data_IF_935037017024
#
_entry.id   IF_935037017024
#
_cell.length_a   1.000
_cell.length_b   1.000
_cell.length_c   1.000
_cell.angle_alpha   90.00
_cell.angle_beta   90.00
_cell.angle_gamma   90.00
#
_symmetry.space_group_name_H-M   'P 1'
#
loop_
_entity.id
_entity.type
_entity.pdbx_description
1 polymer ?
#
# COMPACT_ATOMS: atom_id res chain seq x y z
N UNK A 1 13.38 -26.35 28.46
CA UNK A 1 14.08 -25.78 27.40
C UNK A 1 13.77 -26.77 26.58
N UNK A 2 14.04 -26.70 25.24
CA UNK A 2 13.45 -27.78 24.16
C UNK A 2 14.72 -28.98 24.20
N UNK A 3 14.96 -30.09 24.32
CA UNK A 3 16.14 -30.97 24.39
C UNK A 3 15.98 -31.24 23.11
N UNK A 4 15.38 -31.09 22.15
CA UNK A 4 15.53 -31.53 20.80
C UNK A 4 15.67 -30.53 19.60
N UNK A 5 15.80 -29.21 20.41
CA UNK A 5 16.66 -27.69 19.40
C UNK A 5 15.67 -27.86 18.21
N UNK A 6 14.23 -27.58 18.57
CA UNK A 6 13.25 -27.77 17.89
C UNK A 6 13.34 -28.15 16.15
N UNK A 7 14.11 -28.94 16.08
CA UNK A 7 14.85 -30.24 15.02
C UNK A 7 14.24 -31.77 15.36
N UNK A 8 13.60 -31.97 15.80
CA UNK A 8 12.76 -33.14 16.76
C UNK A 8 11.78 -33.32 17.22
N UNK A 9 10.80 -34.25 17.19
CA UNK A 9 9.88 -34.33 18.41
C UNK A 9 10.61 -34.99 19.91
N UNK A 10 9.84 -34.10 20.89
CA UNK A 10 10.28 -34.78 22.26
C UNK A 10 9.52 -35.86 23.01
N UNK A 11 9.82 -36.91 23.06
CA UNK A 11 9.33 -37.68 24.35
C UNK A 11 9.76 -37.87 25.25
N UNK A 12 8.65 -37.83 26.48
CA UNK A 12 9.42 -37.73 27.97
C UNK A 12 8.98 -39.88 28.19
N UNK A 13 10.38 -40.35 28.55
CA UNK A 13 9.84 -42.02 28.44
C UNK A 13 11.02 -42.23 29.69
N UNK A 14 10.40 -42.84 31.26
CA UNK A 14 11.03 -42.70 32.13
C UNK A 14 12.20 -41.64 32.95
N UNK A 15 11.37 -40.51 32.79
CA UNK A 15 12.17 -38.77 33.60
C UNK A 15 13.23 -38.55 32.34
N UNK A 16 13.31 -39.29 30.97
CA UNK A 16 14.20 -39.09 30.21
C UNK A 16 13.72 -38.43 28.75
N UNK A 17 14.24 -37.62 28.72
CA UNK A 17 13.63 -36.91 27.09
C UNK A 17 14.35 -37.93 26.07
N UNK A 18 13.64 -38.20 25.14
CA UNK A 18 14.06 -38.94 23.98
C UNK A 18 13.37 -38.21 22.53
N UNK A 19 14.63 -37.69 21.63
CA UNK A 19 14.19 -37.04 20.94
C UNK A 19 13.75 -37.99 19.61
N UNK A 20 13.08 -37.83 18.80
CA UNK A 20 12.74 -38.40 17.57
C UNK A 20 13.08 -37.15 16.22
N UNK A 21 14.43 -37.38 15.48
CA UNK A 21 14.38 -36.20 15.11
C UNK A 21 14.13 -36.16 13.53
N UNK A 22 13.76 -34.78 13.13
CA UNK A 22 13.17 -34.57 12.00
C UNK A 22 14.39 -34.22 10.66
N UNK A 23 14.12 -34.74 9.45
CA UNK A 23 14.60 -34.13 8.60
C UNK A 23 16.08 -35.13 8.85
N UNK A 24 17.22 -34.40 8.02
CA UNK A 24 18.68 -34.74 8.23
C UNK A 24 19.69 -34.51 9.17
N UNK A 25 18.51 -34.79 10.68
CA UNK A 25 19.23 -34.60 11.57
C UNK A 25 19.42 -35.76 12.62
N UNK A 26 20.41 -36.44 13.09
CA UNK A 26 20.69 -37.20 14.37
C UNK A 26 21.49 -36.86 15.44
N UNK A 27 21.48 -38.01 16.52
CA UNK A 27 21.89 -37.94 18.17
C UNK A 27 20.94 -37.63 18.55
N UNK A 28 21.06 -37.57 20.29
CA UNK A 28 20.68 -37.38 20.89
C UNK A 28 19.46 -36.46 21.20
N UNK A 29 20.01 -35.59 20.83
CA UNK A 29 19.69 -34.13 20.78
C UNK A 29 18.99 -33.89 19.72
N UNK A 30 19.22 -33.94 18.51
CA UNK A 30 19.23 -33.69 16.84
C UNK A 30 19.91 -32.75 16.63
N UNK A 31 21.29 -32.60 17.66
CA UNK A 31 21.87 -31.85 17.07
C UNK A 31 23.03 -31.82 15.72
N UNK A 32 23.49 -33.02 15.36
CA UNK A 32 24.11 -33.58 14.72
C UNK A 32 23.50 -33.76 12.95
N UNK A 33 23.71 -33.19 12.40
CA UNK A 33 23.83 -32.95 11.04
C UNK A 33 24.29 -33.98 10.13
N UNK A 34 23.07 -35.22 9.63
CA UNK A 34 23.56 -35.75 8.58
C UNK A 34 24.15 -35.39 7.16
N UNK A 35 24.84 -36.02 6.38
CA UNK A 35 25.81 -35.44 5.27
C UNK A 35 25.77 -36.39 4.38
N UNK A 36 26.42 -36.22 2.77
CA UNK A 36 26.40 -36.89 1.70
C UNK A 36 27.13 -38.42 1.87
N UNK A 37 28.41 -38.14 2.99
CA UNK A 37 29.08 -38.93 3.42
C UNK A 37 28.65 -40.06 3.60
N UNK A 38 27.34 -40.21 4.74
CA UNK A 38 26.58 -41.11 5.19
C UNK A 38 25.81 -41.49 4.55
N UNK A 39 25.61 -41.20 3.23
CA UNK A 39 25.06 -41.93 2.04
C UNK A 39 23.34 -42.59 2.62
N UNK A 40 22.70 -40.98 2.69
CA UNK A 40 21.30 -40.71 3.72
C UNK A 40 20.43 -41.19 2.68
N UNK A 41 20.74 -40.67 1.20
CA UNK A 41 19.57 -40.78 0.40
C UNK A 41 19.02 -41.99 0.07
N UNK A 42 18.03 -42.32 -0.23
CA UNK A 42 17.34 -44.28 -0.26
C UNK A 42 16.70 -43.96 -2.02
N UNK A 43 16.40 -45.05 -2.68
CA UNK A 43 15.75 -45.34 -4.05
C UNK A 43 16.60 -44.41 -5.09
N UNK A 44 17.99 -44.19 -5.13
CA UNK A 44 18.08 -44.23 -6.39
C UNK A 44 18.15 -42.31 -6.48
N UNK A 45 17.82 -41.77 -5.14
CA UNK A 45 17.83 -40.20 -5.18
C UNK A 45 19.03 -39.65 -5.20
N UNK A 46 19.30 -38.33 -5.62
CA UNK A 46 20.81 -37.56 -6.00
C UNK A 46 20.99 -36.93 -4.55
N UNK A 47 21.63 -37.19 -3.88
CA UNK A 47 22.04 -36.44 -2.47
C UNK A 47 23.17 -35.53 -3.17
N UNK A 48 23.37 -34.04 -2.27
CA UNK A 48 23.83 -32.73 -2.57
C UNK A 48 24.49 -32.50 -1.19
N UNK A 49 25.39 -31.73 -0.78
CA UNK A 49 25.27 -31.34 0.36
C UNK A 49 25.46 -29.84 0.68
N UNK A 50 24.18 -29.41 1.20
CA UNK A 50 23.65 -28.03 1.55
C UNK A 50 23.93 -27.20 3.23
N UNK A 51 24.60 -26.39 2.67
CA UNK A 51 25.22 -26.13 4.22
C UNK A 51 25.79 -27.15 5.45
N UNK A 52 26.60 -28.27 4.82
CA UNK A 52 26.71 -28.92 5.62
C UNK A 52 25.93 -29.91 5.95
N UNK A 53 24.81 -30.10 5.56
CA UNK A 53 23.61 -30.88 5.76
C UNK A 53 23.07 -31.76 4.79
N UNK A 54 22.94 -32.83 4.42
CA UNK A 54 22.32 -33.58 3.17
C UNK A 54 21.46 -32.87 2.31
N UNK A 55 20.79 -33.11 1.38
CA UNK A 55 19.81 -32.85 0.92
C UNK A 55 19.50 -33.86 -0.40
N UNK A 56 18.84 -34.34 -0.24
CA UNK A 56 18.27 -35.74 -1.05
C UNK A 56 17.14 -35.39 -2.41
N UNK A 57 17.55 -34.94 -3.83
CA UNK A 57 16.90 -35.16 -4.57
C UNK A 57 15.81 -36.48 -4.68
N UNK A 58 14.80 -36.36 -4.49
CA UNK A 58 14.16 -37.65 -4.85
C UNK A 58 14.04 -38.23 -6.67
N UNK A 59 14.16 -39.85 -6.85
CA UNK A 59 13.43 -40.08 -7.68
C UNK A 59 11.77 -40.06 -8.41
N UNK A 60 11.46 -40.13 -9.31
CA UNK A 60 9.79 -40.36 -9.40
C UNK A 60 9.13 -40.99 -8.64
N UNK A 61 8.24 -40.72 -8.00
CA UNK A 61 7.13 -41.88 -7.18
C UNK A 61 8.01 -41.76 -5.54
N UNK A 62 8.89 -41.18 -5.14
CA UNK A 62 9.56 -41.24 -3.93
C UNK A 62 9.57 -39.94 -3.51
N UNK A 63 9.45 -39.67 -1.57
CA UNK A 63 9.24 -38.48 -0.81
C UNK A 63 9.92 -38.97 0.47
N UNK A 64 9.72 -37.89 1.35
CA UNK A 64 10.34 -37.87 2.59
C UNK A 64 11.88 -37.07 2.29
N UNK A 65 12.07 -37.01 3.82
CA UNK A 65 13.82 -36.19 3.59
C UNK A 65 14.75 -36.48 3.11
N UNK A 66 14.91 -38.46 3.28
CA UNK A 66 15.77 -39.48 2.84
C UNK A 66 15.26 -40.06 1.73
N UNK A 67 13.85 -39.70 0.85
CA UNK A 67 13.14 -40.09 0.02
C UNK A 67 13.11 -41.92 -0.40
N UNK A 68 12.85 -42.22 1.45
CA UNK A 68 12.36 -43.46 1.84
C UNK A 68 11.12 -44.04 1.59
N UNK A 69 10.11 -42.65 1.43
CA UNK A 69 8.63 -43.04 1.37
C UNK A 69 8.56 -42.91 -0.05
N UNK A 70 7.12 -43.78 -0.29
CA UNK A 70 6.51 -43.53 -1.56
C UNK A 70 5.67 -42.41 -1.57
N UNK A 71 5.37 -41.58 -3.05
CA UNK A 71 4.62 -40.93 -3.23
C UNK A 71 2.97 -41.39 -3.00
N UNK A 72 3.00 -42.47 -3.15
CA UNK A 72 1.65 -43.41 -3.35
C UNK A 72 1.12 -43.41 -1.71
N UNK A 73 1.73 -43.62 -0.81
CA UNK A 73 1.92 -43.41 0.72
C UNK A 73 0.51 -42.60 0.95
N UNK A 74 1.09 -41.29 0.82
CA UNK A 74 0.62 -39.89 1.15
C UNK A 74 -1.12 -39.95 0.91
N UNK A 75 -0.81 -40.92 -0.63
CA UNK A 75 -2.27 -40.71 -1.00
C UNK A 75 -3.52 -41.64 -0.17
N UNK A 76 -3.63 -42.39 0.52
CA UNK A 76 -3.76 -43.61 1.52
C UNK A 76 -3.89 -42.94 2.44
N UNK A 77 -3.10 -41.72 2.83
CA UNK A 77 -3.19 -41.53 4.31
C UNK A 77 -4.36 -40.20 4.38
N UNK A 78 -4.56 -39.62 3.24
CA UNK A 78 -5.83 -38.94 3.29
C UNK A 78 -7.31 -39.03 2.90
N UNK A 79 -7.26 -40.47 2.11
CA UNK A 79 -8.45 -40.65 1.38
C UNK A 79 -9.31 -41.56 2.20
N UNK A 80 -8.73 -42.34 2.93
CA UNK A 80 -9.49 -43.20 4.36
C UNK A 80 -9.97 -44.52 3.83
N UNK A 81 -9.26 -45.59 4.16
CA UNK A 81 -9.87 -47.02 4.83
C UNK A 81 -9.12 -47.88 4.41
N UNK A 82 -9.02 -48.64 5.29
CA UNK A 82 -8.78 -49.98 5.38
C UNK A 82 -7.17 -50.92 4.65
N UNK A 83 -6.62 -51.01 5.66
CA UNK A 83 -4.67 -51.94 5.30
C UNK A 83 -5.90 -53.12 5.35
N UNK A 84 -4.94 -53.69 4.53
CA UNK A 84 -4.62 -55.58 4.60
C UNK A 84 -3.28 -55.71 4.37
N UNK A 85 -2.15 -55.97 4.59
CA UNK A 85 -0.95 -56.44 4.04
C UNK A 85 -0.78 -57.90 3.09
N UNK A 86 0.28 -58.00 2.57
CA UNK A 86 0.74 -57.65 1.38
C UNK A 86 0.84 -58.38 0.00
N UNK A 87 0.49 -58.01 -0.94
CA UNK A 87 0.34 -58.34 -2.67
C UNK A 87 1.52 -57.70 -2.99
N UNK A 88 3.06 -57.96 -3.19
CA UNK A 88 3.58 -57.95 -4.20
C UNK A 88 3.42 -58.47 -6.08
N UNK A 89 2.93 -57.06 -6.87
CA UNK A 89 3.00 -55.47 -6.64
C UNK A 89 2.07 -55.27 -5.56
N UNK A 90 1.95 -53.69 -5.01
CA UNK A 90 0.45 -53.16 -4.51
C UNK A 90 -0.54 -52.95 -5.62
N UNK A 91 -1.30 -53.52 -5.94
CA UNK A 91 -2.50 -52.98 -6.61
C UNK A 91 -3.43 -52.29 -5.78
N UNK A 92 -3.66 -50.68 -5.64
CA UNK A 92 -4.86 -50.55 -4.82
C UNK A 92 -5.80 -50.44 -5.93
N UNK A 93 -6.87 -51.57 -5.21
CA UNK A 93 -8.21 -51.43 -5.72
C UNK A 93 -9.12 -50.59 -5.33
N UNK A 94 -9.40 -49.28 -6.32
CA UNK A 94 -10.13 -48.65 -6.17
C UNK A 94 -11.43 -49.37 -6.43
N UNK A 95 -12.38 -49.00 -5.39
CA UNK A 95 -14.12 -49.30 -5.80
C UNK A 95 -14.48 -49.09 -6.91
N UNK A 96 -14.67 -49.29 -8.07
CA UNK A 96 -15.31 -48.95 -8.97
C UNK A 96 -14.69 -48.15 -10.83
N UNK A 97 -13.44 -47.99 -10.52
CA UNK A 97 -13.35 -47.81 -12.00
C UNK A 97 -11.92 -49.02 -12.84
N UNK A 98 -12.06 -49.35 -14.20
CA UNK A 98 -11.28 -49.67 -14.57
C UNK A 98 -10.19 -48.62 -15.18
N UNK A 99 -8.62 -49.59 -14.92
CA UNK A 99 -7.94 -48.66 -15.78
C UNK A 99 -7.85 -48.51 -17.01
N UNK A 100 -7.94 -47.55 -17.29
CA UNK A 100 -7.77 -47.09 -18.82
C UNK A 100 -7.10 -45.70 -18.79
N UNK A 101 -5.49 -45.68 -19.48
CA UNK A 101 -4.88 -44.41 -19.34
C UNK A 101 -3.83 -43.23 -18.90
N UNK A 102 -2.57 -43.71 -18.75
CA UNK A 102 -1.99 -42.73 -17.78
C UNK A 102 -1.78 -41.30 -18.77
N UNK A 103 -2.79 -40.47 -18.78
CA UNK A 103 -2.77 -39.63 -19.73
C UNK A 103 -4.01 -38.80 -18.88
N UNK A 104 -4.95 -39.40 -17.82
CA UNK A 104 -5.97 -38.33 -17.22
C UNK A 104 -6.13 -37.55 -15.55
N UNK A 105 -4.03 -38.28 -15.06
CA UNK A 105 -4.46 -38.16 -13.42
C UNK A 105 -3.95 -36.89 -13.36
N UNK A 106 -3.58 -35.68 -14.69
CA UNK A 106 -3.53 -34.38 -13.93
C UNK A 106 -5.37 -34.25 -14.84
N UNK A 107 -6.15 -34.41 -13.42
CA UNK A 107 -7.18 -33.28 -13.54
C UNK A 107 -6.38 -31.89 -13.44
N UNK A 108 -6.34 -31.23 -14.18
CA UNK A 108 -6.11 -29.57 -14.18
C UNK A 108 -6.84 -29.34 -12.87
N UNK A 109 -6.11 -28.60 -11.89
CA UNK A 109 -7.07 -28.57 -10.76
C UNK A 109 -7.86 -28.05 -10.84
N UNK A 110 -9.25 -28.37 -10.64
CA UNK A 110 -10.14 -27.57 -10.95
C UNK A 110 -10.07 -26.01 -11.05
N UNK A 111 -10.43 -25.02 -11.51
CA UNK A 111 -9.99 -23.64 -11.72
C UNK A 111 -10.25 -22.88 -10.24
N UNK A 112 -9.18 -22.83 -10.10
CA UNK A 112 -9.83 -21.60 -8.36
C UNK A 112 -10.37 -20.61 -8.61
N UNK A 113 -11.70 -21.23 -8.16
CA UNK A 113 -12.66 -20.13 -8.51
C UNK A 113 -13.67 -20.09 -7.11
N UNK A 114 -14.89 -18.89 -7.29
CA UNK A 114 -15.11 -18.28 -6.03
C UNK A 114 -16.79 -19.25 -5.88
N UNK A 115 -16.94 -19.69 -7.52
CA UNK A 115 -18.60 -20.36 -7.70
C UNK A 115 -19.18 -20.85 -6.81
N UNK A 116 -18.32 -21.59 -5.56
CA UNK A 116 -19.38 -22.67 -4.89
C UNK A 116 -19.15 -21.42 -3.60
N UNK A 117 -18.57 -20.36 -3.61
CA UNK A 117 -18.34 -19.71 -1.93
C UNK A 117 -17.14 -20.59 -1.18
N UNK A 118 -16.27 -20.57 -1.17
CA UNK A 118 -15.46 -21.68 -0.37
C UNK A 118 -14.80 -20.67 1.05
N UNK A 119 -15.34 -19.50 1.23
CA UNK A 119 -15.60 -18.13 2.42
C UNK A 119 -16.40 -18.28 3.23
N UNK A 120 -16.56 -19.31 4.59
CA UNK A 120 -17.83 -19.59 5.38
C UNK A 120 -17.74 -17.94 6.08
N UNK A 121 -18.94 -17.55 6.72
CA UNK A 121 -19.16 -16.75 7.57
C UNK A 121 -19.21 -15.41 7.43
N UNK A 122 -20.10 -15.66 5.76
CA UNK A 122 -20.33 -14.68 5.03
C UNK A 122 -18.65 -13.48 4.17
N UNK A 123 -17.60 -14.64 4.89
CA UNK A 123 -16.60 -13.87 3.72
C UNK A 123 -16.40 -13.92 2.42
N UNK A 124 -16.13 -12.62 1.66
CA UNK A 124 -15.93 -12.33 0.52
C UNK A 124 -14.89 -13.44 -0.34
N UNK A 125 -14.84 -13.91 -1.02
CA UNK A 125 -14.05 -14.64 -2.12
C UNK A 125 -13.52 -13.57 -3.11
N UNK A 126 -12.30 -13.72 -3.30
CA UNK A 126 -11.70 -13.54 -4.64
C UNK A 126 -10.48 -14.34 -4.98
N UNK A 127 -10.29 -14.31 -6.35
CA UNK A 127 -9.21 -14.98 -7.19
C UNK A 127 -7.76 -13.87 -6.98
N UNK A 128 -7.23 -14.46 -6.27
CA UNK A 128 -5.61 -13.80 -6.42
C UNK A 128 -4.37 -14.75 -6.79
N UNK A 129 -3.37 -14.09 -7.91
CA UNK A 129 -2.41 -14.78 -8.15
C UNK A 129 -2.58 -16.67 -8.20
N UNK A 130 -4.19 -16.68 -9.22
CA UNK A 130 -4.54 -18.13 -9.04
C UNK A 130 -4.92 -18.87 -7.77
N UNK A 131 -5.04 -18.32 -6.96
CA UNK A 131 -5.36 -18.51 -5.49
C UNK A 131 -6.60 -17.99 -5.18
N UNK A 132 -7.21 -19.10 -4.36
CA UNK A 132 -8.35 -18.34 -3.56
C UNK A 132 -8.16 -17.47 -2.18
N UNK A 133 -8.36 -16.42 -2.66
CA UNK A 133 -8.61 -15.70 -0.74
C UNK A 133 -9.77 -14.99 -0.19
N UNK A 134 -9.71 -15.23 1.20
CA UNK A 134 -10.79 -14.97 1.49
C UNK A 134 -10.75 -13.74 2.58
N UNK A 135 -11.49 -13.01 1.89
CA UNK A 135 -11.91 -11.52 3.18
C UNK A 135 -12.66 -12.23 4.43
N UNK A 136 -12.31 -12.46 5.68
CA UNK A 136 -13.61 -12.49 6.41
C UNK A 136 -13.97 -11.18 7.08
N UNK A 137 -15.56 -11.75 7.05
CA UNK A 137 -15.99 -10.99 8.11
C UNK A 137 -15.50 -10.35 9.42
N UNK A 138 -16.66 -9.53 10.27
CA UNK A 138 -15.81 -9.47 11.68
C UNK A 138 -16.30 -10.30 12.64
N UNK A 139 -15.04 -10.67 13.07
CA UNK A 139 -15.27 -12.03 14.89
C UNK A 139 -14.65 -13.27 13.80
N UNK A 140 -14.09 -13.50 12.15
CA UNK A 140 -13.48 -14.52 11.92
C UNK A 140 -12.51 -14.38 11.37
N UNK A 141 -12.01 -15.46 11.40
CA UNK A 141 -9.85 -15.84 10.73
C UNK A 141 -9.90 -16.96 9.97
N UNK A 142 -8.46 -16.86 9.49
CA UNK A 142 -8.46 -18.36 8.68
C UNK A 142 -8.60 -18.40 7.45
N UNK A 143 -8.09 -18.98 6.56
CA UNK A 143 -8.30 -19.43 5.03
C UNK A 143 -9.66 -19.35 4.44
N UNK A 144 -10.36 -20.35 4.93
CA UNK A 144 -11.91 -19.89 4.34
C UNK A 144 -12.64 -19.89 5.85
N UNK A 145 -12.49 -18.02 6.85
CA UNK A 145 -12.95 -17.31 7.71
C UNK A 145 -14.25 -18.72 8.73
N UNK A 146 -13.53 -19.94 9.08
CA UNK A 146 -14.31 -21.30 9.50
C UNK A 146 -13.99 -20.89 11.16
N UNK A 147 -12.63 -19.90 11.35
CA UNK A 147 -12.20 -20.35 13.11
C UNK A 147 -12.90 -18.53 13.50
N UNK A 148 -13.05 -18.81 14.70
CA UNK A 148 -13.91 -17.35 15.12
C UNK A 148 -13.17 -16.37 16.25
N UNK A 149 -12.95 -15.41 16.20
CA UNK A 149 -11.97 -14.69 16.70
C UNK A 149 -12.99 -14.30 18.10
N UNK A 150 -12.09 -14.65 19.30
CA UNK A 150 -12.56 -14.53 20.90
C UNK A 150 -12.07 -13.22 21.48
N UNK A 151 -12.15 -13.34 22.54
CA UNK A 151 -11.79 -11.98 23.67
C UNK A 151 -10.60 -12.55 24.36
N UNK A 152 -10.71 -14.22 24.39
CA UNK A 152 -9.30 -14.96 24.23
C UNK A 152 -8.50 -14.79 23.44
N UNK A 153 -8.50 -14.13 22.41
CA UNK A 153 -7.21 -14.26 20.91
C UNK A 153 -6.49 -12.40 21.65
N UNK A 154 -7.35 -11.35 22.56
CA UNK A 154 -6.87 -10.45 23.03
C UNK A 154 -7.03 -9.28 21.39
N UNK A 155 -8.08 -9.47 20.25
CA UNK A 155 -8.43 -8.88 19.32
C UNK A 155 -8.24 -7.72 19.11
N UNK A 156 -8.33 -6.88 20.22
CA UNK A 156 -8.61 -5.00 20.55
C UNK A 156 -7.15 -4.93 20.58
N UNK A 157 -6.45 -3.67 20.37
CA UNK A 157 -5.72 -2.88 20.05
C UNK A 157 -5.46 -1.85 21.06
N UNK A 158 -4.31 -1.64 21.69
CA UNK A 158 -4.13 -0.68 22.23
C UNK A 158 -5.25 0.20 23.72
N UNK A 159 -5.45 -0.83 24.22
CA UNK A 159 -6.55 -0.46 25.25
C UNK A 159 -8.02 -0.44 24.42
N UNK A 160 -8.42 -1.27 23.99
CA UNK A 160 -9.99 -1.21 23.01
C UNK A 160 -10.35 -2.30 24.60
N UNK A 161 -11.84 -2.04 24.60
CA UNK A 161 -12.64 -2.98 25.53
C UNK A 161 -12.99 -3.85 24.86
N UNK A 162 -12.69 -5.44 24.98
CA UNK A 162 -13.48 -6.85 24.49
C UNK A 162 -14.50 -6.96 24.71
N UNK A 163 -15.50 -7.26 23.81
CA UNK A 163 -17.39 -7.48 24.42
C UNK A 163 -17.60 -8.56 23.29
N UNK A 164 -17.73 -9.48 24.44
CA UNK A 164 -18.70 -10.90 23.36
C UNK A 164 -19.60 -10.96 23.01
N UNK A 165 -20.41 -11.28 22.21
CA UNK A 165 -21.74 -10.68 21.44
C UNK A 165 -22.00 -11.76 20.96
N UNK A 166 -22.59 -13.44 22.21
CA UNK A 166 -22.43 -14.79 21.62
C UNK A 166 -21.61 -15.41 21.19
N UNK A 167 -20.74 -15.28 19.93
CA UNK A 167 -19.87 -15.87 19.80
C UNK A 167 -18.92 -15.40 18.53
N UNK A 168 -19.05 -13.90 19.05
CA UNK A 168 -18.21 -12.93 18.18
C UNK A 168 -18.01 -11.95 18.80
N UNK A 169 -16.34 -11.76 18.89
CA UNK A 169 -16.27 -10.61 19.67
C UNK A 169 -15.56 -8.90 18.93
N UNK A 170 -16.11 -8.41 19.77
CA UNK A 170 -16.43 -6.47 19.15
C UNK A 170 -15.54 -6.05 19.95
N UNK A 171 -14.82 -5.34 19.39
CA UNK A 171 -13.99 -4.20 19.80
C UNK A 171 -14.70 -2.77 20.06
N UNK A 172 -14.83 -2.58 21.13
CA UNK A 172 -15.23 -0.78 21.97
C UNK A 172 -14.06 -0.05 21.69
N UNK A 173 -13.36 0.65 21.31
CA UNK A 173 -12.39 1.52 20.67
C UNK A 173 -12.17 2.66 22.17
N UNK A 174 -11.09 2.94 22.75
CA UNK A 174 -10.71 3.90 23.43
C UNK A 174 -10.46 5.15 22.30
N UNK A 175 -11.04 6.31 22.90
CA UNK A 175 -11.09 7.95 22.62
C UNK A 175 -9.77 7.87 21.47
N UNK A 176 -10.09 8.80 20.65
CA UNK A 176 -9.32 8.64 19.10
C UNK A 176 -8.49 7.25 18.54
N UNK A 177 -9.27 6.20 18.69
CA UNK A 177 -8.83 4.85 17.95
C UNK A 177 -10.16 4.50 17.16
N UNK A 178 -10.09 4.36 15.93
CA UNK A 178 -10.37 3.65 15.00
C UNK A 178 -10.55 1.86 14.37
N UNK A 179 -11.15 1.34 13.28
CA UNK A 179 -10.81 0.28 12.56
C UNK A 179 -11.68 -1.03 13.84
N UNK A 180 -11.89 -1.59 13.61
CA UNK A 180 -12.93 -2.77 13.56
C UNK A 180 -12.16 -3.63 15.13
N UNK A 181 -10.51 -3.43 15.28
CA UNK A 181 -9.49 -3.97 16.07
C UNK A 181 -9.00 -3.12 16.71
N UNK A 182 -9.73 -1.29 16.45
CA UNK A 182 -8.97 -0.58 17.15
C UNK A 182 -7.28 -0.48 16.98
N UNK A 183 -7.18 -0.65 15.75
CA UNK A 183 -5.50 -0.46 14.79
C UNK A 183 -5.17 0.51 14.12
N UNK A 184 -6.30 1.62 14.13
CA UNK A 184 -6.41 2.51 13.66
C UNK A 184 -6.24 4.29 14.85
N UNK A 185 -5.06 4.54 14.60
CA UNK A 185 -5.07 6.35 15.59
C UNK A 185 -6.44 7.25 14.63
N UNK A 186 -7.39 6.96 15.80
CA UNK A 186 -8.73 7.98 15.23
C UNK A 186 -7.88 9.46 15.57
N UNK A 187 -7.62 10.33 14.34
CA UNK A 187 -7.36 11.27 14.16
C UNK A 187 -8.29 11.91 15.68
N UNK A 188 -7.59 12.95 16.07
CA UNK A 188 -8.16 14.17 16.78
C UNK A 188 -9.13 15.14 15.97
N UNK A 189 -10.44 15.12 16.01
CA UNK A 189 -10.74 16.03 15.43
C UNK A 189 -10.06 17.33 15.44
N UNK A 190 -9.88 17.74 16.17
CA UNK A 190 -8.88 19.08 16.36
C UNK A 190 -7.62 19.23 15.54
N UNK A 191 -7.39 18.04 14.52
CA UNK A 191 -6.43 18.54 13.61
C UNK A 191 -6.91 18.57 11.91
N UNK A 192 -7.91 18.39 12.07
CA UNK A 192 -8.67 18.20 10.52
C UNK A 192 -9.41 19.81 10.49
N UNK A 193 -9.88 20.55 11.31
CA UNK A 193 -10.20 21.90 11.53
C UNK A 193 -9.01 22.72 11.46
N UNK A 194 -7.77 22.93 11.41
CA UNK A 194 -6.86 23.65 11.18
C UNK A 194 -6.42 24.01 10.19
N UNK A 195 -6.49 22.63 9.39
CA UNK A 195 -5.74 22.79 7.49
C UNK A 195 -6.43 23.25 6.93
N UNK A 196 -8.09 23.21 6.92
CA UNK A 196 -9.32 23.76 6.30
C UNK A 196 -9.30 25.61 6.73
N UNK A 197 -8.79 25.69 7.63
CA UNK A 197 -8.85 27.07 8.33
C UNK A 197 -7.36 27.91 7.72
N UNK A 198 -6.16 27.32 7.87
CA UNK A 198 -5.07 28.02 7.45
C UNK A 198 -5.03 27.99 5.85
N UNK A 199 -5.56 26.81 5.23
CA UNK A 199 -5.81 26.84 3.84
C UNK A 199 -6.00 28.16 2.92
N UNK A 200 -7.51 28.52 3.35
CA UNK A 200 -8.73 29.60 2.84
C UNK A 200 -7.80 30.78 3.17
N UNK A 201 -7.17 31.44 4.69
CA UNK A 201 -6.41 32.44 5.30
C UNK A 201 -5.17 32.92 4.35
N UNK A 202 -4.70 31.92 3.68
CA UNK A 202 -3.25 31.98 3.17
C UNK A 202 -3.54 32.72 1.55
N UNK A 203 -4.83 31.82 0.76
CA UNK A 203 -5.05 32.12 0.01
C UNK A 203 -5.81 33.39 -0.46
N UNK A 204 -6.57 33.84 0.44
CA UNK A 204 -7.17 35.12 0.53
C UNK A 204 -5.87 36.33 0.79
N UNK A 205 -5.00 35.47 1.54
CA UNK A 205 -3.66 37.22 1.65
C UNK A 205 -3.09 37.35 0.60
N UNK A 206 -2.70 36.23 -0.18
CA UNK A 206 -2.04 35.60 -1.85
C UNK A 206 -2.92 36.64 -2.45
N UNK A 207 -4.20 36.21 -2.52
CA UNK A 207 -4.99 36.84 -3.60
C UNK A 207 -5.09 38.48 -3.59
N UNK A 208 -5.09 38.91 -1.79
CA UNK A 208 -5.10 40.54 -1.69
C UNK A 208 -3.70 40.98 -2.26
N UNK A 209 -2.63 40.40 -1.90
CA UNK A 209 -1.29 40.96 -2.44
C UNK A 209 -1.23 41.02 -3.73
N UNK A 210 -1.11 40.20 -4.81
CA UNK A 210 -1.61 40.53 -5.68
C UNK A 210 -2.61 41.88 -6.52
N UNK A 211 -3.84 41.79 -6.10
CA UNK A 211 -4.36 42.92 -6.16
C UNK A 211 -4.20 44.05 -6.20
N UNK A 212 -3.16 44.34 -4.59
CA UNK A 212 -2.58 45.21 -4.50
C UNK A 212 -1.39 45.66 -5.26
N UNK A 213 -0.84 44.54 -5.73
CA UNK A 213 0.50 44.43 -6.61
C UNK A 213 0.45 44.90 -7.63
N UNK A 214 -1.02 44.58 -8.78
CA UNK A 214 -1.67 45.06 -9.81
C UNK A 214 -2.01 46.46 -9.57
N UNK A 215 -2.77 46.87 -8.92
CA UNK A 215 -3.45 48.12 -8.58
C UNK A 215 -1.91 49.04 -8.44
N UNK A 216 -1.04 48.94 -7.80
CA UNK A 216 0.33 50.01 -7.61
C UNK A 216 0.67 49.91 -8.95
N UNK A 217 1.00 48.72 -9.73
CA UNK A 217 1.55 48.73 -11.12
C UNK A 217 0.73 49.76 -11.86
N UNK A 218 -0.57 49.66 -12.07
CA UNK A 218 -1.73 49.94 -13.19
C UNK A 218 -1.23 51.94 -12.49
N UNK A 219 -1.24 52.30 -11.30
CA UNK A 219 -1.10 53.37 -10.97
C UNK A 219 0.32 54.12 -11.60
N UNK A 220 1.35 52.91 -10.88
CA UNK A 220 2.48 53.75 -11.69
C UNK A 220 2.69 54.23 -13.00
N UNK A 221 2.33 52.62 -14.05
CA UNK A 221 2.01 53.14 -15.40
C UNK A 221 1.23 54.29 -16.05
N UNK A 222 0.01 54.65 -15.25
CA UNK A 222 -0.83 55.51 -15.67
C UNK A 222 -0.21 56.33 -15.57
N UNK A 223 0.23 57.02 -13.98
CA UNK A 223 0.93 58.50 -13.41
C UNK A 223 2.25 58.57 -14.40
N UNK A 224 2.89 57.09 -14.97
CA UNK A 224 4.02 58.14 -16.06
C UNK A 224 3.71 58.23 -17.07
N UNK A 225 2.26 57.64 -17.83
CA UNK A 225 1.61 58.19 -18.58
C UNK A 225 1.67 59.60 -18.73
N UNK A 226 0.93 60.18 -17.75
CA UNK A 226 0.49 61.64 -17.76
C UNK A 226 1.12 62.00 -17.30
N UNK A 227 2.22 62.14 -16.78
CA UNK A 227 3.53 63.32 -16.84
C UNK A 227 3.85 63.00 -18.44
N UNK A 228 4.30 62.05 -19.01
CA UNK A 228 4.95 62.39 -20.48
C UNK A 228 3.78 62.62 -21.41
N UNK A 229 2.22 62.82 -21.41
CA UNK A 229 1.80 63.70 -22.07
C UNK A 229 1.75 65.30 -21.27
N UNK A 230 1.97 65.88 -20.20
CA UNK A 230 1.73 66.73 -19.59
C UNK A 230 3.11 67.45 -20.34
N UNK A 231 4.29 66.89 -20.50
CA UNK A 231 5.53 67.36 -20.76
C UNK A 231 5.70 67.84 -22.35
N UNK A 232 4.48 66.84 -23.17
CA UNK A 232 4.39 66.96 -24.84
C UNK A 232 3.58 68.11 -24.83
N UNK A 233 2.50 68.60 -24.04
CA UNK A 233 1.32 69.38 -23.83
C UNK A 233 2.26 70.95 -23.66
N UNK A 234 3.14 70.63 -22.46
CA UNK A 234 3.84 72.07 -22.30
C UNK A 234 4.98 72.40 -23.88
N UNK A 235 5.51 71.54 -24.11
CA UNK A 235 6.91 71.66 -25.22
C UNK A 235 5.79 72.20 -26.18
N UNK A 236 4.64 71.43 -26.65
CA UNK A 236 3.63 72.32 -27.88
C UNK A 236 3.48 73.45 -27.06
N UNK A 237 3.14 74.05 -25.92
CA UNK A 237 2.80 75.28 -25.70
C UNK A 237 3.45 76.02 -25.92
N UNK A 238 5.10 75.79 -25.46
CA UNK A 238 6.05 76.94 -25.18
C UNK A 238 6.80 77.26 -26.99
N UNK A 239 6.31 75.95 -27.56
CA UNK A 239 6.37 76.62 -29.48
C UNK A 239 4.78 77.17 -30.06
N UNK A 240 4.08 77.13 -29.42
CA UNK A 240 3.08 77.89 -29.78
C UNK A 240 2.96 79.59 -29.45
N UNK A 241 3.38 79.66 -27.94
CA UNK A 241 3.87 80.78 -27.42
C UNK A 241 5.46 81.95 -28.28
N UNK A 242 6.27 80.80 -28.65
CA UNK A 242 7.38 81.29 -29.45
C UNK A 242 6.78 81.82 -30.63
N UNK A 243 5.47 81.28 -31.62
CA UNK A 243 5.75 81.86 -32.87
C UNK A 243 4.51 82.91 -32.41
N UNK A 244 3.35 82.90 -31.84
CA UNK A 244 3.01 84.29 -31.20
C UNK A 244 3.69 85.56 -30.82
N UNK A 245 4.68 85.06 -30.41
CA UNK A 245 5.84 86.15 -29.93
C UNK A 245 6.21 86.91 -31.43
N UNK A 246 6.60 86.00 -32.00
CA UNK A 246 6.98 86.47 -33.79
C UNK A 246 6.57 87.22 -34.28
N UNK A 247 5.03 86.54 -34.28
CA UNK A 247 3.99 87.52 -35.10
C UNK A 247 3.67 88.60 -34.49
N UNK A 248 4.19 88.84 -32.88
CA UNK A 248 3.75 90.35 -32.13
C UNK A 248 4.80 91.16 -32.52
N UNK A 249 6.05 90.68 -32.93
CA UNK A 249 6.99 91.88 -33.02
C UNK A 249 6.97 92.06 -34.73
N UNK A 250 6.41 90.99 -35.36
CA UNK A 250 5.74 91.50 -36.79
C UNK A 250 5.11 92.53 -37.00
N UNK A 251 3.92 91.80 -36.28
CA UNK A 251 3.17 93.36 -36.52
C UNK A 251 3.26 94.66 -36.03
N UNK A 252 4.10 94.87 -34.66
CA UNK A 252 5.08 95.81 -34.27
C UNK A 252 5.45 96.62 -34.98
N UNK A 253 6.36 96.08 -35.94
CA UNK A 253 6.99 96.37 -37.52
C UNK A 253 6.53 97.16 -38.63
N UNK A 254 5.19 96.42 -38.76
CA UNK A 254 4.27 96.72 -39.62
C UNK A 254 3.21 98.22 -39.25
N UNK A 255 2.70 98.16 -37.96
CA UNK A 255 1.78 99.40 -37.78
C UNK A 255 2.77 100.48 -37.03
N UNK A 256 3.95 100.50 -36.27
CA UNK A 256 4.90 101.73 -36.02
C UNK A 256 5.02 102.84 -36.59
N UNK A 257 4.08 103.31 -37.13
CA UNK A 257 3.93 104.93 -37.69
C UNK A 257 2.31 105.06 -37.84
N UNK A 258 1.47 105.30 -36.79
CA UNK A 258 0.81 106.07 -36.60
C UNK A 258 0.11 106.27 -35.01
N UNK A 259 0.64 106.88 -34.10
CA UNK A 259 -1.05 107.54 -33.51
C UNK A 259 -0.35 108.70 -32.14
N UNK A 260 0.39 109.75 -33.01
CA UNK A 260 0.04 111.02 -32.57
C UNK A 260 -0.69 111.71 -31.57
N UNK A 261 -0.99 111.53 -30.07
CA UNK A 261 -1.36 112.29 -29.33
C UNK A 261 -2.47 113.40 -29.97
N UNK A 262 -3.71 113.61 -29.35
CA UNK A 262 -4.55 114.47 -29.36
C UNK A 262 -5.15 114.57 -27.91
N UNK A 263 -4.79 115.65 -26.99
CA UNK A 263 -5.30 115.94 -25.93
C UNK A 263 -7.05 116.60 -26.70
N UNK A 264 -7.71 116.97 -25.75
CA UNK A 264 -8.82 117.65 -25.19
C UNK A 264 -9.84 117.35 -24.71
N UNK A 265 -10.29 117.20 -23.35
CA UNK A 265 -11.81 117.90 -22.80
C UNK A 265 -11.66 119.11 -23.04
N UNK A 266 -13.37 119.20 -23.55
CA UNK A 266 -14.03 120.58 -23.02
C UNK A 266 -15.67 119.77 -23.22
N UNK A 267 -16.46 120.00 -22.65
CA UNK A 267 -17.98 120.48 -21.83
C UNK A 267 -18.94 119.14 -22.48
#
# INVERSE_FOLDING_TARGET
MDPCQSRGECKDVDDRAVCTCHGNMTGRYCDVAVTCIDTPCHNNATCTDVNGIARCACADGYTGYVCDSTVFSLFCSKLGSNTQPPTDPPMCRLCGIHVATLSSIVSEPAPVSCNDNPCLNKGTCTVANGTVVCACAYGYTGRNCKAKITCADTPCNAGGSCVEDGNVSTCSCAPHRTGRYCEEAGQSLSQLQTAALTGSIILCCCAVSIIFGVIAVTIFVSTRADVRRKQVIEEEKDEIERLLGEQQHSWSSVFGKNTSQKDTTDL
#
